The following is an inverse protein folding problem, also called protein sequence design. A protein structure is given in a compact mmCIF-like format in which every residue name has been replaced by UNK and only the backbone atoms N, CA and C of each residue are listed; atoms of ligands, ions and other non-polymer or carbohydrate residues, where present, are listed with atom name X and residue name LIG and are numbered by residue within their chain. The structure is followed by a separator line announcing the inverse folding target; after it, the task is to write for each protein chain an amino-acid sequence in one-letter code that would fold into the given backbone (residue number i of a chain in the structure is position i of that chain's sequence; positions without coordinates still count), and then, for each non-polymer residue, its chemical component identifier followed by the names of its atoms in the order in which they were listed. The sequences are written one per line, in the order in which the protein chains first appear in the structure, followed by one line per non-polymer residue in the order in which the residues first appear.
data_IF_948884464221
#
_entry.id   IF_948884464221
#
_cell.length_a   1.000
_cell.length_b   1.000
_cell.length_c   1.000
_cell.angle_alpha   90.00
_cell.angle_beta   90.00
_cell.angle_gamma   90.00
#
_symmetry.space_group_name_H-M   'P 1'
#
loop_
_entity.id
_entity.type
_entity.pdbx_description
1 polymer ?
#
# COMPACT_ATOMS: atom_id res chain seq x y z
N UNK A 1 -14.21 -3.84 9.13
CA UNK A 1 -13.84 -4.70 8.50
C UNK A 1 -12.18 -4.91 7.84
N UNK A 2 -11.67 -5.91 7.29
CA UNK A 2 -10.14 -6.50 7.18
C UNK A 2 -9.80 -5.19 6.74
N UNK A 3 -10.88 -5.26 5.35
CA UNK A 3 -10.17 -3.95 4.26
C UNK A 3 -9.20 -2.58 5.07
N UNK A 4 -10.81 -2.08 5.93
CA UNK A 4 -9.93 -0.69 6.73
C UNK A 4 -8.87 -0.72 7.39
N UNK A 5 -8.76 -1.94 8.12
CA UNK A 5 -7.55 -2.40 9.16
C UNK A 5 -5.95 -2.85 8.16
N UNK A 6 -6.42 -3.25 7.05
CA UNK A 6 -5.04 -2.71 5.96
C UNK A 6 -4.70 -1.63 5.69
N UNK A 7 -5.82 -1.18 5.00
CA UNK A 7 -5.20 0.43 4.86
C UNK A 7 -5.07 1.22 5.62
N UNK A 8 -5.24 1.50 6.96
CA UNK A 8 -5.18 2.06 8.18
C UNK A 8 -3.24 2.11 8.63
N UNK A 9 -3.27 0.59 8.58
CA UNK A 9 -1.35 -0.53 8.77
C UNK A 9 -1.00 0.55 7.79
N UNK A 10 -1.45 0.38 6.29
CA UNK A 10 -0.36 0.51 5.19
C UNK A 10 0.30 2.07 5.04
N UNK A 11 -1.09 3.18 5.37
CA UNK A 11 -0.94 4.64 5.60
C UNK A 11 0.05 4.91 6.72
N UNK A 12 -0.24 4.47 7.81
CA UNK A 12 0.37 4.95 9.03
C UNK A 12 2.29 4.28 8.48
N UNK A 13 2.49 3.08 8.20
CA UNK A 13 3.63 2.77 7.64
C UNK A 13 4.15 4.22 6.32
N UNK A 14 3.62 4.56 5.47
CA UNK A 14 3.90 5.44 4.88
C UNK A 14 3.52 7.07 5.26
N UNK A 15 3.49 7.52 6.46
CA UNK A 15 3.08 8.17 7.08
C UNK A 15 4.72 8.36 8.26
N UNK A 16 4.75 6.98 8.62
CA UNK A 16 5.93 7.01 9.75
C UNK A 16 7.17 5.92 9.57
N UNK A 17 7.48 5.60 8.87
CA UNK A 17 8.64 4.25 8.34
C UNK A 17 9.12 4.83 7.38
N UNK A 18 9.59 6.15 7.04
CA UNK A 18 10.41 6.54 6.36
C UNK A 18 11.67 5.38 5.95
N UNK A 19 12.23 4.75 6.95
CA UNK A 19 13.23 3.60 6.69
C UNK A 19 12.46 2.26 6.05
N UNK A 20 11.35 2.05 5.36
CA UNK A 20 10.61 1.50 5.08
C UNK A 20 10.34 1.47 3.11
N UNK A 21 11.01 0.96 2.45
CA UNK A 21 10.99 1.63 0.74
C UNK A 21 9.38 1.70 0.38
N UNK A 22 8.64 2.86 -0.69
CA UNK A 22 7.15 2.62 -0.62
C UNK A 22 6.95 1.26 -1.34
N UNK A 23 7.69 1.12 -1.95
CA UNK A 23 7.33 -0.33 -2.97
C UNK A 23 7.27 -1.33 -2.13
N UNK A 24 8.20 -1.73 -1.28
CA UNK A 24 7.65 -2.78 -0.06
C UNK A 24 6.10 -2.59 0.44
N UNK A 25 6.16 -1.48 1.26
CA UNK A 25 4.95 -1.23 1.79
C UNK A 25 3.58 -1.53 0.57
N UNK A 26 3.86 -1.18 -0.42
CA UNK A 26 2.48 -1.42 -1.02
C UNK A 26 2.53 -2.69 -2.02
N UNK A 27 3.62 -3.50 -1.68
CA UNK A 27 3.44 -4.73 -2.22
C UNK A 27 2.99 -5.75 -1.22
N UNK A 28 3.53 -5.44 0.05
CA UNK A 28 3.09 -6.53 1.44
C UNK A 28 1.52 -5.99 1.50
N UNK A 29 0.93 -4.78 1.70
CA UNK A 29 -0.85 -4.85 2.30
C UNK A 29 -1.65 -5.28 1.02
N UNK A 30 -0.75 -5.40 -0.51
CA UNK A 30 -1.68 -5.61 -1.13
C UNK A 30 -1.95 -6.97 -1.25
N UNK A 31 -0.33 -7.87 -1.14
CA UNK A 31 -0.72 -9.26 -1.00
C UNK A 31 -0.97 -9.51 0.45
N UNK A 32 -1.64 -8.71 1.08
CA UNK A 32 -2.20 -9.24 2.46
C UNK A 32 -3.49 -9.13 2.38
N UNK A 33 -4.20 -7.96 1.13
CA UNK A 33 -5.08 -7.70 0.87
C UNK A 33 -6.10 -9.20 -0.33
N UNK A 34 -4.84 -9.75 -0.82
CA UNK A 34 -5.12 -10.99 -2.05
C UNK A 34 -5.53 -11.90 -1.00
N UNK A 35 -4.44 -12.00 0.10
CA UNK A 35 -5.01 -13.53 1.46
C UNK A 35 -6.30 -13.65 1.85
N UNK A 36 -6.89 -12.47 1.35
CA UNK A 36 -8.62 -12.13 2.22
C UNK A 36 -10.01 -12.15 1.21
N UNK A 37 -9.33 -11.16 0.08
CA UNK A 37 -10.25 -11.03 -0.56
C UNK A 37 -9.62 -11.01 -2.28
N UNK A 38 -10.49 -11.97 -3.62
CA UNK A 38 -10.21 -12.82 -4.50
C UNK A 38 -10.42 -11.10 -5.52
N UNK A 39 -11.05 -10.15 -5.26
CA UNK A 39 -11.52 -9.68 -6.55
C UNK A 39 -10.94 -7.88 -6.76
N UNK A 40 -11.88 -6.86 -5.61
CA UNK A 40 -11.57 -5.54 -6.43
C UNK A 40 -10.99 -4.92 -5.19
N UNK A 41 -10.45 -5.33 -4.09
CA UNK A 41 -10.27 -5.03 -2.71
C UNK A 41 -8.75 -5.13 -3.08
N UNK A 42 -7.83 -6.48 -3.35
CA UNK A 42 -6.55 -5.64 -3.42
C UNK A 42 -6.18 -4.54 -4.64
N UNK A 43 -7.12 -4.56 -5.39
CA UNK A 43 -7.23 -3.73 -6.83
C UNK A 43 -6.95 -2.22 -6.19
N UNK A 44 -8.51 -1.61 -5.07
CA UNK A 44 -8.11 -0.63 -4.01
C UNK A 44 -7.52 -0.54 -3.64
N UNK A 45 -7.04 -1.32 -2.59
CA UNK A 45 -5.54 -1.17 -1.34
C UNK A 45 -4.55 -0.76 -2.27
N UNK A 46 -3.65 -1.23 -3.70
CA UNK A 46 -3.39 -0.71 -4.56
C UNK A 46 -2.77 0.98 -4.77
N UNK A 47 -4.19 1.00 -5.26
CA UNK A 47 -4.74 2.40 -6.06
C UNK A 47 -4.94 3.39 -4.68
N UNK A 48 -5.26 2.99 -3.85
CA UNK A 48 -5.44 4.28 -2.18
C UNK A 48 -3.63 4.35 -1.78
N UNK A 49 -3.03 3.00 -1.67
CA UNK A 49 -1.88 3.37 -0.90
C UNK A 49 -0.80 3.90 -1.95
N UNK A 50 -0.90 4.18 -3.42
CA UNK A 50 -0.08 4.57 -4.30
C UNK A 50 -0.21 6.17 -4.39
N UNK A 51 -1.63 6.43 -3.94
CA UNK A 51 -1.60 7.71 -4.05
C UNK A 51 -1.61 7.95 -2.86
N UNK A 52 -1.66 7.68 -1.45
CA UNK A 52 -1.36 7.96 -0.15
C UNK A 52 0.33 8.04 -0.42
N UNK A 53 1.06 7.17 -1.14
CA UNK A 53 2.27 7.36 -0.87
C UNK A 53 3.07 8.67 -1.93
N UNK A 54 2.30 8.66 -2.64
CA UNK A 54 2.90 10.37 -3.93
C UNK A 54 2.45 11.25 -2.86
N UNK A 55 1.26 11.81 -2.30
CA UNK A 55 0.91 12.51 -1.32
C UNK A 55 1.57 12.78 0.03
N UNK A 56 2.95 11.84 0.49
CA UNK A 56 3.09 11.75 2.14
C UNK A 56 4.68 11.97 2.03
N UNK A 57 5.19 10.89 0.88
CA UNK A 57 6.32 11.02 0.59
C UNK A 57 6.95 11.57 -1.21
N UNK A 58 5.87 11.99 -1.63
CA UNK A 58 6.54 12.20 -3.07
C UNK A 58 6.70 10.79 -4.12
N UNK A 59 6.71 10.13 -3.40
CA UNK A 59 6.60 8.54 -4.42
C UNK A 59 5.87 7.65 -4.47
N UNK A 60 5.72 7.49 -5.70
CA UNK A 60 5.02 6.79 -6.47
C UNK A 60 5.40 5.27 -6.51
N UNK A 61 4.38 4.25 -6.58
CA UNK A 61 4.64 2.71 -6.83
C UNK A 61 5.60 2.66 -8.51
N UNK A 62 7.51 3.13 -8.44
CA UNK A 62 8.21 3.27 -8.91
C UNK A 62 7.79 1.90 -10.41
N UNK A 63 7.47 2.40 -11.63
CA UNK A 63 7.79 1.23 -12.80
C UNK A 63 8.96 0.32 -12.66
N UNK A 64 10.00 0.88 -11.89
CA UNK A 64 11.59 0.33 -12.07
C UNK A 64 12.26 0.05 -11.14
N UNK A 65 10.91 -1.37 -10.48
CA UNK A 65 11.88 -2.52 -9.97
C UNK A 65 11.25 -3.68 -10.18
N UNK A 66 11.67 -3.99 -11.43
CA UNK A 66 12.43 -5.17 -12.28
C UNK A 66 12.21 -4.89 -13.54
#
# INVERSE_FOLDING_TARGET
STLRAILRAGVYELMKREDVPVAVIVSEYVDIAKAFYEEDEPKLVNAVLDRVSRRVRGEGRGKDAL
#
